data_IF_165832317755
#
_entry.id   IF_165832317755
#
_cell.length_a   1.000
_cell.length_b   1.000
_cell.length_c   1.000
_cell.angle_alpha   90.00
_cell.angle_beta   90.00
_cell.angle_gamma   90.00
#
_symmetry.space_group_name_H-M   'P 1'
#
loop_
_entity.id
_entity.type
_entity.pdbx_description
1 polymer ?
#
# COMPACT_ATOMS: atom_id res chain seq x y z
N UNK A 1 20.16 0.64 4.14
CA UNK A 1 20.81 -0.76 3.75
C UNK A 1 19.89 -0.95 2.62
N UNK A 2 20.64 -0.73 1.54
CA UNK A 2 20.23 -0.84 0.05
C UNK A 2 20.47 -2.50 0.06
N UNK A 3 19.08 -3.49 -0.33
CA UNK A 3 19.24 -4.76 -0.29
C UNK A 3 19.17 -4.62 -2.14
N UNK A 4 20.53 -5.58 -2.89
CA UNK A 4 20.51 -5.98 -4.04
C UNK A 4 19.45 -6.88 -4.31
N UNK A 5 18.31 -6.58 -5.38
CA UNK A 5 17.46 -7.87 -5.66
C UNK A 5 17.84 -9.52 -6.06
N UNK A 6 19.58 -9.53 -6.25
CA UNK A 6 20.03 -10.66 -6.41
C UNK A 6 19.90 -11.80 -5.24
N UNK A 7 20.18 -10.94 -4.23
CA UNK A 7 20.36 -11.91 -3.32
C UNK A 7 19.58 -12.46 -2.38
N UNK A 8 18.23 -11.68 -2.76
CA UNK A 8 17.09 -12.45 -1.83
C UNK A 8 16.48 -13.82 -2.89
N UNK A 9 16.74 -13.54 -4.08
CA UNK A 9 16.16 -14.55 -5.06
C UNK A 9 16.66 -16.05 -4.48
N UNK A 10 18.26 -15.86 -4.13
CA UNK A 10 18.82 -16.67 -3.48
C UNK A 10 18.69 -17.68 -2.29
N UNK A 11 17.67 -16.59 -1.58
CA UNK A 11 17.45 -17.55 -0.07
C UNK A 11 15.99 -17.92 -0.19
N UNK A 12 15.10 -17.20 -1.10
CA UNK A 12 13.35 -17.48 -1.01
C UNK A 12 12.97 -18.08 -2.85
N UNK A 13 12.95 -19.48 -2.45
CA UNK A 13 12.41 -20.47 -3.58
C UNK A 13 11.09 -20.55 -3.80
N UNK A 14 10.77 -19.25 -2.99
CA UNK A 14 9.15 -19.30 -3.20
C UNK A 14 8.70 -18.60 -4.46
N UNK A 15 9.70 -17.79 -4.99
CA UNK A 15 9.37 -16.45 -5.58
C UNK A 15 10.08 -16.71 -7.05
N UNK A 16 9.85 -16.64 -8.00
CA UNK A 16 10.78 -16.55 -9.58
C UNK A 16 11.14 -15.57 -9.59
N UNK A 17 10.41 -14.53 -9.38
CA UNK A 17 10.94 -12.73 -9.25
C UNK A 17 10.39 -12.34 -7.96
N UNK A 18 11.15 -11.04 -7.51
CA UNK A 18 10.96 -10.23 -6.66
C UNK A 18 9.99 -9.53 -7.34
N UNK A 19 8.43 -9.16 -6.60
CA UNK A 19 7.13 -8.53 -7.14
C UNK A 19 6.84 -7.67 -6.44
N UNK A 20 7.34 -7.07 -4.82
CA UNK A 20 7.30 -5.73 -4.10
C UNK A 20 8.45 -5.63 -3.20
N UNK A 21 8.78 -4.76 -2.71
CA UNK A 21 9.75 -4.39 -1.56
C UNK A 21 9.34 -4.95 -0.45
N UNK A 22 8.22 -5.69 -0.22
CA UNK A 22 8.49 -6.11 1.33
C UNK A 22 8.74 -7.39 0.73
N UNK A 23 8.82 -8.24 -0.16
CA UNK A 23 9.11 -9.52 -0.01
C UNK A 23 10.20 -10.23 0.80
N UNK A 24 11.06 -8.97 0.77
CA UNK A 24 12.82 -9.33 1.48
C UNK A 24 12.07 -9.48 2.83
N UNK A 25 11.07 -9.07 3.47
CA UNK A 25 11.10 -8.91 4.96
C UNK A 25 9.70 -9.81 5.43
N UNK A 26 9.44 -10.65 4.52
CA UNK A 26 8.40 -11.46 4.72
C UNK A 26 8.35 -12.10 6.34
N UNK A 27 9.63 -13.11 6.66
CA UNK A 27 9.81 -13.24 8.28
C UNK A 27 9.84 -12.42 9.43
N UNK A 28 9.92 -11.47 8.92
CA UNK A 28 9.99 -10.44 10.14
C UNK A 28 8.76 -10.02 10.18
N UNK A 29 7.68 -9.94 9.30
CA UNK A 29 6.29 -9.76 9.53
C UNK A 29 5.42 -11.09 10.13
N UNK A 30 6.01 -12.39 9.67
CA UNK A 30 5.44 -13.27 10.73
C UNK A 30 5.96 -14.09 12.07
N UNK A 31 7.32 -13.20 12.25
CA UNK A 31 7.72 -13.39 13.49
C UNK A 31 8.66 -14.40 13.96
N UNK A 32 8.91 -15.04 12.57
CA UNK A 32 9.94 -16.12 11.82
C UNK A 32 11.60 -15.79 12.50
N UNK A 33 11.93 -14.56 12.00
CA UNK A 33 13.35 -13.53 12.39
C UNK A 33 12.91 -12.67 13.25
N UNK A 34 13.90 -12.45 13.75
CA UNK A 34 13.72 -11.35 14.63
C UNK A 34 14.81 -9.62 13.57
N UNK A 35 14.29 -8.26 13.12
CA UNK A 35 14.69 -7.35 12.25
C UNK A 35 16.08 -7.11 13.29
N UNK A 36 17.00 -6.85 12.55
CA UNK A 36 18.38 -6.07 13.22
C UNK A 36 17.95 -4.79 13.35
N UNK A 37 17.55 -4.07 12.34
CA UNK A 37 16.54 -2.87 12.81
C UNK A 37 15.53 -2.80 12.65
N UNK A 38 13.96 -2.16 13.90
CA UNK A 38 12.59 -2.14 13.42
C UNK A 38 12.41 -1.59 12.59
N UNK A 39 13.17 -0.26 11.77
CA UNK A 39 12.85 0.68 11.11
C UNK A 39 13.59 0.73 9.50
N UNK A 40 12.87 0.43 8.75
CA UNK A 40 14.26 0.24 7.61
C UNK A 40 13.66 1.27 6.00
N UNK A 41 14.01 1.87 5.73
CA UNK A 41 13.64 2.44 4.02
C UNK A 41 14.61 1.45 2.80
N UNK A 42 14.07 1.26 2.14
CA UNK A 42 14.62 1.11 0.76
C UNK A 42 14.14 1.27 -0.61
N UNK A 43 15.09 0.81 -1.52
CA UNK A 43 14.42 0.65 -2.97
C UNK A 43 14.57 -0.98 -3.32
N UNK A 44 13.63 -1.52 -3.83
CA UNK A 44 13.69 -2.76 -4.19
C UNK A 44 13.17 -2.79 -5.52
N UNK A 45 13.93 -3.18 -6.36
CA UNK A 45 13.79 -3.73 -7.83
C UNK A 45 12.54 -5.00 -8.19
N UNK A 46 11.95 -4.64 -8.74
CA UNK A 46 10.64 -5.31 -8.73
C UNK A 46 10.46 -5.54 -10.17
N UNK A 47 9.92 -7.19 -10.68
CA UNK A 47 9.34 -7.41 -11.75
C UNK A 47 8.10 -8.13 -11.62
N UNK A 48 6.79 -7.42 -12.29
CA UNK A 48 5.82 -7.87 -11.96
C UNK A 48 4.81 -8.20 -13.45
N UNK A 49 5.07 -9.55 -13.89
CA UNK A 49 4.91 -10.03 -15.33
C UNK A 49 3.94 -11.30 -14.65
N UNK A 50 3.50 -11.88 -13.83
CA UNK A 50 2.06 -13.12 -13.24
C UNK A 50 2.44 -13.04 -12.11
N UNK A 51 0.85 -13.99 -11.59
CA UNK A 51 0.80 -14.15 -10.42
C UNK A 51 -0.30 -12.90 -10.06
N UNK A 52 -0.52 -13.11 -8.65
CA UNK A 52 -1.56 -11.89 -7.94
C UNK A 52 -1.12 -10.31 -8.29
N UNK A 53 -0.32 -10.03 -8.37
CA UNK A 53 0.17 -8.83 -8.48
C UNK A 53 1.22 -8.70 -10.36
N UNK A 54 0.06 -8.62 -10.45
CA UNK A 54 0.75 -8.75 -12.44
C UNK A 54 0.11 -7.79 -13.22
N UNK A 55 0.72 -6.80 -13.65
CA UNK A 55 0.18 -5.59 -14.28
C UNK A 55 0.45 -5.62 -16.04
N UNK A 56 1.01 -7.05 -16.28
CA UNK A 56 0.92 -7.20 -17.39
C UNK A 56 -0.16 -6.52 -18.68
N UNK A 57 -1.15 -6.39 -18.08
CA UNK A 57 -2.51 -5.88 -18.54
C UNK A 57 -2.40 -4.86 -18.99
N UNK A 58 -2.05 -3.70 -17.97
CA UNK A 58 -1.79 -2.41 -17.51
C UNK A 58 -0.71 -1.59 -18.64
N UNK A 59 0.12 -2.28 -18.34
CA UNK A 59 1.15 -2.23 -19.26
C UNK A 59 0.93 -1.61 -20.68
N UNK A 60 1.33 -0.63 -20.90
CA UNK A 60 1.27 0.05 -22.24
C UNK A 60 -0.17 0.61 -22.49
N UNK A 61 -0.95 0.45 -21.52
CA UNK A 61 -2.22 0.93 -22.12
C UNK A 61 -2.67 2.49 -20.97
N UNK A 62 -1.83 2.40 -19.60
CA UNK A 62 -1.59 3.56 -18.96
C UNK A 62 -0.04 4.48 -19.25
N UNK A 63 0.26 5.00 -18.41
CA UNK A 63 1.66 6.41 -18.22
C UNK A 63 2.28 5.47 -17.16
N UNK A 64 1.59 4.28 -16.15
CA UNK A 64 2.37 4.12 -14.66
C UNK A 64 2.70 3.20 -14.42
N UNK A 65 1.67 2.62 -15.00
CA UNK A 65 2.51 1.00 -14.56
C UNK A 65 3.70 0.51 -15.61
N UNK A 66 4.59 -0.52 -15.19
CA UNK A 66 5.99 -1.50 -15.67
C UNK A 66 5.92 -2.09 -15.05
N UNK A 67 6.22 -3.66 -16.16
CA UNK A 67 6.25 -4.37 -15.99
C UNK A 67 8.10 -4.66 -14.83
N UNK A 68 8.82 -3.49 -15.12
CA UNK A 68 9.77 -3.81 -14.42
C UNK A 68 10.04 -2.10 -13.77
N UNK A 69 10.48 -2.27 -12.41
CA UNK A 69 10.02 -0.71 -11.62
C UNK A 69 11.12 -0.70 -10.30
N UNK A 70 11.05 0.26 -9.65
CA UNK A 70 11.87 0.23 -8.58
C UNK A 70 10.65 0.61 -6.93
N UNK A 71 10.53 -0.21 -6.72
CA UNK A 71 9.61 0.34 -5.20
C UNK A 71 10.39 0.97 -4.27
N UNK A 72 9.67 2.31 -3.93
CA UNK A 72 10.29 2.87 -2.74
C UNK A 72 9.76 1.99 -1.55
N UNK A 73 10.46 1.96 -0.18
CA UNK A 73 9.95 0.98 0.94
C UNK A 73 10.16 1.69 1.96
N UNK A 74 9.23 2.00 3.32
CA UNK A 74 9.38 1.99 4.34
C UNK A 74 8.82 1.11 5.14
N UNK A 75 9.74 0.51 5.90
CA UNK A 75 8.80 -0.69 6.77
C UNK A 75 8.96 -0.75 8.49
N UNK A 76 8.03 -1.08 9.25
CA UNK A 76 8.23 -0.80 10.74
C UNK A 76 7.70 -2.52 11.11
N UNK A 77 8.56 -2.61 12.16
CA UNK A 77 8.62 -4.19 12.63
C UNK A 77 8.16 -4.28 14.22
N UNK A 78 7.29 -3.61 14.48
CA UNK A 78 6.10 -3.96 15.68
C UNK A 78 7.33 -2.33 16.54
N UNK A 79 7.40 -1.12 15.67
CA UNK A 79 7.64 0.43 15.92
C UNK A 79 6.64 1.35 15.78
N UNK A 80 6.52 1.78 14.88
CA UNK A 80 5.49 2.59 14.20
C UNK A 80 4.75 1.80 13.54
N UNK A 81 3.66 2.56 14.18
CA UNK A 81 2.30 2.48 13.32
C UNK A 81 1.02 2.99 12.34
N UNK A 82 0.51 2.86 12.23
CA UNK A 82 -0.90 3.89 11.23
C UNK A 82 -0.68 5.66 11.60
N UNK A 83 -0.29 6.27 12.97
CA UNK A 83 -0.28 7.52 13.10
C UNK A 83 0.68 7.92 13.07
N UNK A 84 1.78 7.55 12.94
CA UNK A 84 3.14 7.98 12.51
C UNK A 84 3.35 8.01 11.03
N UNK A 85 2.80 6.96 10.09
CA UNK A 85 3.43 6.28 9.18
C UNK A 85 1.93 7.13 7.85
N UNK A 86 1.12 7.36 8.42
CA UNK A 86 0.21 8.44 8.14
C UNK A 86 0.13 10.08 8.34
N UNK A 87 0.66 10.10 9.44
CA UNK A 87 1.51 11.78 9.62
C UNK A 87 2.74 12.01 8.62
N UNK A 88 3.79 11.24 8.45
CA UNK A 88 5.01 11.04 7.72
C UNK A 88 4.71 11.24 6.31
N UNK A 89 3.99 10.20 5.64
CA UNK A 89 3.47 10.09 4.41
C UNK A 89 3.20 11.89 4.23
N UNK A 90 1.75 12.06 4.52
CA UNK A 90 1.50 13.50 4.30
C UNK A 90 2.14 14.55 4.40
N UNK A 91 2.94 14.85 5.41
CA UNK A 91 4.29 15.65 5.34
C UNK A 91 5.35 14.97 4.16
N UNK A 92 6.00 14.14 3.75
CA UNK A 92 6.40 13.83 2.51
C UNK A 92 5.85 14.56 1.37
N UNK A 93 4.58 14.24 1.43
CA UNK A 93 4.25 14.60 0.03
C UNK A 93 4.23 16.00 -0.30
N UNK A 94 3.36 16.65 0.94
CA UNK A 94 3.13 18.01 0.61
C UNK A 94 4.08 19.06 1.24
N UNK A 95 5.19 18.93 2.33
CA UNK A 95 6.14 19.07 2.61
C UNK A 95 7.39 19.31 2.12
N UNK A 96 7.92 17.93 1.19
CA UNK A 96 9.00 18.00 1.03
C UNK A 96 8.56 17.74 -0.82
N UNK A 97 8.26 17.16 -1.08
CA UNK A 97 7.57 17.10 -2.44
C UNK A 97 7.04 18.53 -2.76
N UNK A 98 6.09 19.17 -2.13
CA UNK A 98 5.30 20.46 -2.65
C UNK A 98 4.23 19.86 -3.12
N UNK A 99 3.80 19.03 -2.92
CA UNK A 99 2.34 18.59 -3.40
C UNK A 99 0.97 19.41 -3.15
N UNK A 100 0.69 19.75 -3.88
CA UNK A 100 -1.10 20.57 -3.46
C UNK A 100 -1.64 19.83 -2.70
N UNK A 101 -2.21 20.05 -0.97
CA UNK A 101 -3.12 19.15 -0.42
C UNK A 101 -4.51 19.51 -1.25
N UNK A 102 -5.04 19.96 -1.78
CA UNK A 102 -6.26 20.64 -2.21
C UNK A 102 -6.38 18.96 -3.34
N UNK A 103 -5.24 18.91 -4.15
CA UNK A 103 -4.96 17.70 -4.71
C UNK A 103 -5.16 16.50 -4.38
N UNK A 104 -5.03 15.93 -3.04
CA UNK A 104 -4.66 14.51 -2.92
C UNK A 104 -6.38 14.43 -2.00
N UNK A 105 -6.33 12.77 -2.46
CA UNK A 105 -7.21 12.20 -1.92
C UNK A 105 -6.54 11.13 -1.21
N UNK A 106 -7.30 10.11 -0.49
CA UNK A 106 -7.16 8.88 0.64
C UNK A 106 -8.49 8.02 0.41
N UNK A 107 -8.26 6.38 0.21
CA UNK A 107 -8.74 5.39 0.62
C UNK A 107 -8.88 5.25 1.33
N UNK A 108 -9.53 4.19 2.10
CA UNK A 108 -9.40 3.11 3.48
C UNK A 108 -10.59 2.48 2.97
N UNK A 109 -9.74 1.45 4.06
CA UNK A 109 -10.91 -0.12 3.84
C UNK A 109 -12.19 0.19 4.68
N UNK A 110 -13.06 -0.28 4.14
CA UNK A 110 -14.17 0.01 4.10
C UNK A 110 -15.12 -1.36 5.27
N UNK A 111 -14.27 -2.10 5.71
CA UNK A 111 -14.41 -3.80 5.99
C UNK A 111 -14.63 -5.03 4.93
N UNK A 112 -14.88 -6.11 5.63
CA UNK A 112 -15.42 -7.27 4.91
C UNK A 112 -15.83 -8.30 5.96
N UNK A 113 -17.38 -8.49 5.51
CA UNK A 113 -18.50 -9.09 5.99
C UNK A 113 -17.50 -10.29 5.73
N UNK A 114 -17.48 -10.81 4.75
CA UNK A 114 -16.87 -12.19 4.77
C UNK A 114 -15.47 -12.67 5.28
N UNK A 115 -14.62 -11.80 5.69
CA UNK A 115 -13.44 -11.54 6.79
C UNK A 115 -13.96 -11.58 7.97
N UNK A 116 -14.82 -10.81 8.15
CA UNK A 116 -15.15 -10.95 9.81
C UNK A 116 -14.26 -9.74 10.32
N UNK A 117 -13.88 -8.93 9.31
CA UNK A 117 -12.92 -7.72 9.47
C UNK A 117 -13.69 -6.09 9.55
N UNK A 118 -13.67 -5.60 10.47
CA UNK A 118 -14.62 -4.11 10.68
C UNK A 118 -14.09 -3.28 9.57
N UNK A 119 -14.56 -1.93 8.78
CA UNK A 119 -13.59 -0.81 8.60
C UNK A 119 -12.93 -0.05 9.59
N UNK A 120 -11.47 0.54 8.69
CA UNK A 120 -10.66 0.48 9.32
C UNK A 120 -11.09 2.07 9.73
N UNK A 121 -11.58 2.52 10.79
CA UNK A 121 -12.01 3.76 11.75
C UNK A 121 -11.02 4.11 12.19
N UNK A 122 -10.14 3.81 12.98
CA UNK A 122 -8.08 4.28 13.57
C UNK A 122 -7.91 4.40 12.14
N UNK A 123 -7.74 4.58 10.83
CA UNK A 123 -7.16 5.03 9.54
C UNK A 123 -8.12 6.34 9.45
N UNK A 124 -9.60 5.60 9.46
CA UNK A 124 -10.33 7.24 9.39
C UNK A 124 -10.19 8.31 10.33
N UNK A 125 -9.99 8.19 11.31
CA UNK A 125 -10.02 8.85 12.54
C UNK A 125 -8.46 9.75 12.86
N UNK A 126 -7.35 9.14 12.01
CA UNK A 126 -6.15 9.82 12.06
C UNK A 126 -6.48 10.96 10.72
N UNK A 127 -6.67 10.28 9.76
CA UNK A 127 -6.51 11.31 8.14
C UNK A 127 -7.63 12.64 8.30
N UNK A 128 -9.11 11.97 9.30
CA UNK A 128 -9.74 13.03 9.41
C UNK A 128 -9.42 14.48 9.92
N UNK A 129 -8.10 14.11 10.59
CA UNK A 129 -7.49 15.44 11.55
C UNK A 129 -6.74 15.86 10.38
N UNK A 130 -6.43 15.64 9.08
CA UNK A 130 -5.02 15.77 8.38
C UNK A 130 -5.66 16.55 6.84
N UNK A 131 -6.63 16.36 6.50
CA UNK A 131 -7.93 16.18 5.39
C UNK A 131 -9.33 16.56 6.07
N UNK A 132 -10.21 16.70 5.16
CA UNK A 132 -11.34 17.10 4.85
C UNK A 132 -11.97 16.12 4.35
N UNK A 133 -13.00 15.58 5.41
CA UNK A 133 -13.71 14.11 5.35
C UNK A 133 -14.22 13.48 3.93
N UNK A 134 -14.46 14.83 3.10
CA UNK A 134 -15.00 14.29 1.67
C UNK A 134 -13.98 13.95 0.77
N UNK A 135 -13.30 14.42 0.93
CA UNK A 135 -11.73 13.62 0.66
C UNK A 135 -11.12 12.32 1.30
N UNK A 136 -12.12 11.74 2.04
CA UNK A 136 -11.20 10.52 2.65
C UNK A 136 -12.79 9.34 2.12
N UNK A 137 -12.16 8.82 1.09
CA UNK A 137 -13.23 7.29 0.89
C UNK A 137 -13.09 5.57 1.43
N UNK A 138 -14.18 5.32 1.70
CA UNK A 138 -14.35 4.11 2.00
C UNK A 138 -14.91 3.15 0.70
N UNK A 139 -13.32 2.20 0.40
CA UNK A 139 -13.38 1.44 -0.93
C UNK A 139 -12.89 -0.06 -0.28
N UNK A 140 -13.43 -1.10 -0.98
CA UNK A 140 -13.61 -2.36 -0.74
C UNK A 140 -12.55 -3.49 -0.56
N UNK A 141 -12.74 -4.70 -0.22
CA UNK A 141 -11.26 -5.46 -0.38
C UNK A 141 -10.23 -5.20 -1.64
N UNK A 142 -10.81 -5.11 -2.40
CA UNK A 142 -9.63 -5.24 -3.62
C UNK A 142 -9.00 -4.45 -4.14
N UNK A 143 -9.48 -2.99 -3.57
CA UNK A 143 -8.63 -1.69 -3.29
C UNK A 143 -7.67 -1.93 -1.91
N UNK A 144 -8.46 -1.47 -0.82
CA UNK A 144 -8.36 -1.19 0.15
C UNK A 144 -7.46 -2.42 1.29
N UNK A 145 -7.52 -3.69 0.86
CA UNK A 145 -6.88 -4.49 1.91
C UNK A 145 -5.60 -5.45 1.19
N UNK A 146 -4.53 -5.44 1.45
CA UNK A 146 -3.44 -5.81 0.76
C UNK A 146 -3.01 -7.29 1.20
N UNK A 147 -2.80 -7.80 0.73
CA UNK A 147 -2.49 -9.60 0.52
C UNK A 147 -1.04 -10.12 0.16
N UNK A 148 -0.20 -10.69 0.80
CA UNK A 148 0.71 -11.06 -0.41
C UNK A 148 0.85 -11.83 -1.11
N UNK A 149 -0.21 -12.74 -0.81
CA UNK A 149 -0.83 -13.94 -1.73
C UNK A 149 -1.82 -14.26 -0.53
N UNK A 150 -2.30 -15.87 -1.66
CA UNK A 150 -3.37 -16.47 -1.05
C UNK A 150 -2.77 -16.64 0.50
N UNK A 151 -1.91 -16.78 1.15
CA UNK A 151 -1.67 -17.37 2.26
C UNK A 151 -0.62 -16.11 2.96
N UNK A 152 -0.15 -15.67 4.59
CA UNK A 152 0.92 -15.28 4.72
C UNK A 152 0.05 -13.48 5.02
N UNK A 153 1.34 -12.75 5.35
CA UNK A 153 1.13 -11.36 5.89
C UNK A 153 -0.33 -10.51 5.25
N UNK A 154 -0.89 -9.99 6.13
CA UNK A 154 -2.31 -9.23 5.22
C UNK A 154 -2.65 -7.64 6.29
N UNK A 155 -3.33 -7.17 5.50
CA UNK A 155 -3.77 -5.85 6.48
C UNK A 155 -4.80 -4.88 5.86
N UNK A 156 -5.56 -4.25 6.20
CA UNK A 156 -6.10 -2.95 5.52
C UNK A 156 -5.16 -1.86 5.27
N UNK A 157 -5.03 -1.16 4.17
CA UNK A 157 -4.27 -0.31 3.57
C UNK A 157 -5.34 1.16 3.44
N UNK A 158 -4.31 1.89 3.05
CA UNK A 158 -4.84 3.66 2.81
C UNK A 158 -3.71 3.96 1.39
N UNK A 159 -4.70 4.34 0.66
CA UNK A 159 -3.77 4.77 -0.41
C UNK A 159 -4.12 6.25 -0.45
N UNK A 160 -3.24 6.79 -1.08
CA UNK A 160 -3.28 8.68 -1.21
C UNK A 160 -3.43 8.47 -2.66
N UNK A 161 -4.29 9.16 -3.32
CA UNK A 161 -4.25 9.57 -4.68
C UNK A 161 -4.00 11.02 -5.12
N UNK A 162 -3.66 11.30 -6.07
CA UNK A 162 -3.78 12.76 -6.70
C UNK A 162 -3.88 13.20 -7.94
N UNK A 163 -5.06 14.29 -7.86
CA UNK A 163 -6.15 14.59 -8.83
C UNK A 163 -4.88 15.84 -9.68
N UNK A 164 -4.31 15.15 -10.80
CA UNK A 164 -3.33 16.29 -11.77
C UNK A 164 -4.06 16.81 -13.00
N UNK A 165 -5.23 16.24 -13.10
CA UNK A 165 -6.11 17.12 -14.30
C UNK A 165 -6.31 18.94 -13.84
N UNK A 166 -6.84 19.64 -14.96
CA UNK A 166 -6.46 20.83 -14.97
C UNK A 166 -8.18 21.46 -14.48
N UNK A 167 -7.77 22.94 -14.08
CA UNK A 167 -8.83 23.42 -12.93
C UNK A 167 -10.56 23.13 -13.64
N UNK A 168 -10.21 23.02 -15.24
CA UNK A 168 -11.31 22.68 -15.80
C UNK A 168 -11.85 21.74 -15.71
N UNK A 169 -11.63 20.85 -15.71
CA UNK A 169 -11.87 19.28 -15.43
C UNK A 169 -12.10 18.69 -14.22
N UNK A 170 -11.64 19.25 -13.40
CA UNK A 170 -12.00 19.34 -11.97
C UNK A 170 -13.27 19.67 -11.85
N UNK A 171 -13.64 20.93 -12.06
CA UNK A 171 -15.26 21.39 -11.61
C UNK A 171 -16.08 20.43 -12.76
N UNK A 172 -15.29 19.51 -13.88
CA UNK A 172 -17.07 19.02 -14.86
C UNK A 172 -17.06 17.54 -13.64
N UNK A 173 -16.14 17.03 -13.18
CA UNK A 173 -16.61 16.17 -12.92
C UNK A 173 -15.39 15.65 -11.35
N UNK A 174 -15.81 15.49 -10.24
CA UNK A 174 -15.65 15.14 -9.04
C UNK A 174 -14.27 14.19 -8.93
N UNK A 175 -13.20 14.34 -8.31
CA UNK A 175 -12.21 13.21 -8.76
C UNK A 175 -12.47 12.24 -8.04
N UNK A 176 -13.27 12.03 -6.72
CA UNK A 176 -13.59 10.71 -5.71
C UNK A 176 -14.74 10.09 -6.76
N UNK A 177 -14.69 10.60 -7.97
CA UNK A 177 -16.07 9.66 -8.89
C UNK A 177 -14.71 9.06 -9.97
N UNK A 178 -13.43 9.18 -10.01
CA UNK A 178 -12.53 8.90 -10.77
C UNK A 178 -11.36 7.42 -9.78
N UNK A 179 -11.37 7.99 -8.83
CA UNK A 179 -10.57 7.45 -7.64
C UNK A 179 -10.45 5.66 -8.13
N UNK A 180 -9.74 4.56 -8.57
CA UNK A 180 -9.72 3.44 -8.96
C UNK A 180 -10.62 2.85 -10.12
N UNK A 181 -10.15 3.99 -10.62
CA UNK A 181 -11.29 4.02 -12.16
C UNK A 181 -10.30 4.21 -13.32
N UNK A 182 -9.25 3.65 -13.30
CA UNK A 182 -8.35 3.65 -14.53
C UNK A 182 -7.90 5.42 -14.70
N UNK A 183 -8.10 6.19 -14.22
CA UNK A 183 -8.00 7.35 -14.80
C UNK A 183 -6.42 7.63 -14.51
N UNK A 184 -6.26 7.99 -16.00
CA UNK A 184 -4.56 8.47 -16.18
C UNK A 184 -3.95 9.60 -15.03
N UNK A 185 -4.53 10.06 -15.49
CA UNK A 185 -4.48 11.83 -14.37
C UNK A 185 -5.79 11.27 -12.99
N UNK A 186 -5.86 10.81 -12.29
CA UNK A 186 -6.38 10.93 -11.14
C UNK A 186 -5.48 9.23 -10.40
N UNK A 187 -4.30 9.93 -9.87
CA UNK A 187 -3.56 8.17 -10.14
C UNK A 187 -3.12 8.01 -8.23
N UNK A 188 -3.24 6.58 -8.49
CA UNK A 188 -2.70 6.37 -6.68
C UNK A 188 -0.99 7.12 -6.61
N UNK A 189 -0.36 7.33 -5.76
CA UNK A 189 0.84 7.65 -5.32
C UNK A 189 1.84 6.73 -4.28
N UNK A 190 0.77 6.52 -3.42
CA UNK A 190 0.82 5.73 -2.03
C UNK A 190 0.08 4.90 -1.25
N UNK A 191 0.51 3.51 -0.97
CA UNK A 191 -0.03 2.42 -0.61
C UNK A 191 0.68 2.50 0.93
N UNK A 192 -0.38 2.70 1.99
CA UNK A 192 0.14 2.28 3.34
C UNK A 192 -0.64 1.84 3.63
N UNK A 193 0.54 0.43 3.94
CA UNK A 193 -0.04 -1.49 4.12
C UNK A 193 0.03 -1.22 5.51
N UNK A 194 -1.37 -1.58 6.28
CA UNK A 194 -1.50 -1.88 7.65
C UNK A 194 -1.49 -3.18 7.93
N UNK A 195 0.01 -4.04 8.47
CA UNK A 195 -0.11 -6.00 8.29
C UNK A 195 -0.23 -5.63 9.88
N UNK A 196 -1.57 -6.22 10.10
CA UNK A 196 -2.23 -6.76 11.04
C UNK A 196 -2.50 -8.13 11.30
N UNK A 197 -2.70 -9.04 10.34
CA UNK A 197 -3.39 -10.66 9.94
C UNK A 197 -2.38 -10.85 9.42
N UNK A 198 -2.54 -12.53 9.43
CA UNK A 198 -1.66 -13.72 8.90
C UNK A 198 -2.84 -14.46 8.26
N UNK A 199 -3.00 -14.66 7.01
CA UNK A 199 -4.27 -15.29 6.16
C UNK A 199 -3.45 -16.78 6.64
N UNK A 200 -4.73 -18.02 6.64
CA UNK A 200 -3.95 -19.63 6.45
C UNK A 200 -4.39 -19.88 5.93
N UNK A 201 -3.57 -21.38 5.21
CA UNK A 201 -4.44 -22.17 4.23
C UNK A 201 -6.20 -22.04 4.13
N UNK A 202 -6.79 -22.37 5.21
CA UNK A 202 -8.11 -22.37 5.30
C UNK A 202 -8.59 -21.30 4.92
N UNK A 203 -8.05 -20.10 4.88
CA UNK A 203 -8.48 -18.58 4.06
C UNK A 203 -9.17 -18.48 5.37
N UNK A 204 -8.74 -18.96 7.08
CA UNK A 204 -9.07 -17.55 7.77
C UNK A 204 -8.13 -17.19 8.22
N UNK A 205 -8.18 -15.44 8.72
CA UNK A 205 -7.37 -14.28 9.57
C UNK A 205 -7.32 -14.75 10.62
N UNK A 206 -5.79 -14.51 11.17
CA UNK A 206 -5.27 -14.59 12.35
C UNK A 206 -4.54 -13.40 12.62
N UNK A 207 -4.89 -12.80 14.11
CA UNK A 207 -3.73 -11.72 14.28
C UNK A 207 -2.39 -11.55 14.56
N UNK A 208 -2.08 -11.03 14.03
CA UNK A 208 -0.39 -10.92 13.83
C UNK A 208 -0.34 -10.51 15.37
N UNK A 209 0.91 -11.35 16.80
CA UNK A 209 1.37 -10.32 17.49
C UNK A 209 2.04 -8.92 18.29
N UNK A 210 2.07 -8.40 16.77
CA UNK A 210 2.75 -7.48 15.98
C UNK A 210 1.97 -6.69 15.46
N UNK A 211 1.82 -5.09 15.10
CA UNK A 211 1.59 -4.99 13.99
C UNK A 211 2.48 -4.38 13.29
N UNK A 212 2.60 -3.99 12.20
CA UNK A 212 3.57 -3.55 11.27
C UNK A 212 3.09 -2.56 9.88
N UNK A 213 4.34 -2.06 9.24
CA UNK A 213 4.01 -1.45 8.26
C UNK A 213 4.98 -1.78 7.18
#
# INVERSE_FOLDING_TARGET
YLSSAASDVYKRQSLMFINSGMAPFKDYFLNQENPKNKRIANSQKCLRVSGKHNDLAEVGHDTYHHTFFEMLGNWSFGDYFKEDAINWSWELLTKEYGINPNDLYVTIFEGSKEDGVSDDSEAFNIWSKIIEKDKILFCGKDDNFWEMGEQGPCGPCSEIHVDLRDESEKKKVPAQSLINKDNPLVVELWNLVFIQYNRKADGKLEDLPKKHI
#
